data_IF_475449746204
#
_entry.id   IF_475449746204
#
_cell.length_a   1.000
_cell.length_b   1.000
_cell.length_c   1.000
_cell.angle_alpha   90.00
_cell.angle_beta   90.00
_cell.angle_gamma   90.00
#
_symmetry.space_group_name_H-M   'P 1'
#
loop_
_entity.id
_entity.type
_entity.pdbx_description
1 polymer ?
#
# COMPACT_ATOMS: atom_id res chain seq x y z
N UNK A 1 -3.38 -2.61 -3.01
CA UNK A 1 -2.55 -3.98 -3.45
C UNK A 1 -1.32 -3.81 -3.25
N UNK A 2 -0.25 -3.69 -2.86
CA UNK A 2 0.84 -3.59 -3.43
C UNK A 2 1.55 -4.93 -2.96
N UNK A 3 2.49 -5.09 -3.51
CA UNK A 3 3.74 -6.07 -2.34
C UNK A 3 5.36 -6.22 -3.29
N UNK A 4 5.92 -7.15 -2.94
CA UNK A 4 7.37 -7.11 -3.21
C UNK A 4 8.27 -5.79 -3.34
N UNK A 5 8.22 -5.03 -2.20
CA UNK A 5 9.00 -3.84 -2.41
C UNK A 5 10.43 -4.13 -1.74
N UNK A 6 10.53 -5.05 -0.86
CA UNK A 6 11.92 -5.33 -1.03
C UNK A 6 11.83 -7.05 -1.97
N UNK A 7 12.86 -7.25 -2.96
CA UNK A 7 12.95 -8.17 -3.12
C UNK A 7 12.72 -9.79 -2.54
N UNK A 8 13.79 -9.78 -1.78
CA UNK A 8 13.58 -11.27 -1.14
C UNK A 8 12.41 -11.53 -0.37
N UNK A 9 11.25 -10.86 -0.05
CA UNK A 9 10.22 -11.44 0.27
C UNK A 9 9.22 -11.91 -0.65
N UNK A 10 9.64 -13.31 -0.77
CA UNK A 10 9.21 -14.27 -1.98
C UNK A 10 7.81 -14.36 -1.25
N UNK A 11 7.39 -14.65 -0.39
CA UNK A 11 6.24 -14.86 0.35
C UNK A 11 5.16 -13.89 -0.22
N UNK A 12 5.12 -12.40 -0.26
CA UNK A 12 4.21 -11.85 -0.73
C UNK A 12 3.75 -11.94 -1.75
N UNK A 13 4.88 -12.09 -2.89
CA UNK A 13 4.24 -13.03 -4.37
C UNK A 13 3.35 -14.04 -4.38
N UNK A 14 3.20 -14.54 -2.81
CA UNK A 14 2.58 -16.29 -2.92
C UNK A 14 1.39 -15.77 -2.01
N UNK A 15 1.29 -14.71 -1.44
CA UNK A 15 -0.01 -14.11 -0.73
C UNK A 15 -0.76 -13.24 -1.87
N UNK A 16 0.18 -12.68 -2.96
CA UNK A 16 -0.53 -11.72 -3.95
C UNK A 16 -1.18 -13.03 -5.12
N UNK A 17 -0.47 -14.09 -5.22
CA UNK A 17 -0.87 -15.18 -6.37
C UNK A 17 -2.11 -15.59 -5.93
N UNK A 18 -2.46 -16.07 -4.64
CA UNK A 18 -3.61 -16.69 -3.99
C UNK A 18 -4.30 -15.93 -4.44
N UNK A 19 -3.99 -14.34 -3.69
CA UNK A 19 -5.52 -13.53 -3.83
C UNK A 19 -5.70 -13.27 -4.89
N UNK A 20 -5.10 -12.90 -6.19
CA UNK A 20 -5.23 -13.07 -7.35
C UNK A 20 -6.25 -14.01 -8.11
N UNK A 21 -5.83 -15.29 -7.70
CA UNK A 21 -6.53 -16.13 -8.14
C UNK A 21 -7.89 -16.72 -7.14
N UNK A 22 -8.05 -16.36 -6.05
CA UNK A 22 -9.46 -16.43 -5.43
C UNK A 22 -10.18 -15.40 -6.08
N UNK A 23 -9.28 -13.90 -6.48
CA UNK A 23 -10.39 -13.01 -6.55
C UNK A 23 -10.64 -12.49 -8.08
N UNK A 24 -9.99 -13.45 -9.20
CA UNK A 24 -10.18 -13.55 -10.15
C UNK A 24 -11.18 -15.06 -10.77
N UNK A 25 -11.02 -15.71 -9.35
CA UNK A 25 -12.21 -16.77 -9.95
C UNK A 25 -13.94 -16.37 -10.50
N UNK A 26 -14.10 -17.43 -11.32
CA UNK A 26 -15.32 -17.09 -12.09
C UNK A 26 -16.37 -17.54 -11.19
N UNK A 27 -16.16 -18.72 -10.41
CA UNK A 27 -17.37 -19.59 -9.67
C UNK A 27 -17.51 -19.21 -8.37
N UNK A 28 -16.41 -18.35 -7.77
CA UNK A 28 -16.38 -17.96 -6.39
C UNK A 28 -17.46 -16.46 -6.51
N UNK A 29 -18.71 -17.40 -5.81
CA UNK A 29 -19.74 -15.80 -5.88
C UNK A 29 -19.56 -14.72 -4.70
N UNK A 30 -18.67 -15.49 -3.76
CA UNK A 30 -18.31 -13.75 -3.03
C UNK A 30 -17.44 -12.99 -3.04
N UNK A 31 -16.87 -13.79 -4.38
CA UNK A 31 -15.38 -12.76 -4.61
C UNK A 31 -16.36 -12.02 -6.40
N UNK A 32 -17.66 -12.69 -6.84
CA UNK A 32 -18.02 -11.82 -7.92
C UNK A 32 -18.81 -10.65 -7.41
N UNK A 33 -19.46 -10.57 -5.73
CA UNK A 33 -19.83 -9.33 -5.35
C UNK A 33 -19.14 -8.67 -5.08
N UNK A 34 -17.67 -9.20 -4.33
CA UNK A 34 -16.84 -8.13 -3.86
C UNK A 34 -16.20 -7.44 -4.97
N UNK A 35 -16.17 -8.08 -5.96
CA UNK A 35 -15.54 -7.16 -7.39
C UNK A 35 -16.97 -6.16 -7.57
N UNK A 36 -18.54 -6.90 -7.75
CA UNK A 36 -19.33 -5.72 -8.44
C UNK A 36 -19.88 -4.28 -6.74
N UNK A 37 -18.46 -4.69 -5.58
CA UNK A 37 -18.53 -3.26 -4.66
C UNK A 37 -17.47 -2.62 -4.97
N UNK A 38 -16.36 -3.22 -4.98
CA UNK A 38 -14.65 -2.87 -5.28
C UNK A 38 -14.33 -3.07 -6.22
N UNK A 39 -13.43 -1.49 -6.42
CA UNK A 39 -12.60 -1.28 -7.64
C UNK A 39 -11.22 -2.01 -6.78
N UNK A 40 -10.50 -3.03 -7.50
CA UNK A 40 -9.25 -3.53 -6.67
C UNK A 40 -8.44 -3.04 -7.60
N UNK A 41 -7.00 -2.13 -7.47
CA UNK A 41 -5.51 -1.67 -7.62
C UNK A 41 -4.80 -1.95 -6.94
N UNK A 42 -3.84 -3.24 -8.31
CA UNK A 42 -3.02 -4.58 -7.58
C UNK A 42 -1.82 -3.78 -7.89
N UNK A 43 -0.57 -4.01 -7.77
CA UNK A 43 0.79 -3.67 -7.81
C UNK A 43 1.30 -5.10 -7.66
N UNK A 44 1.40 -6.32 -8.32
CA UNK A 44 2.28 -7.39 -7.35
C UNK A 44 3.75 -7.36 -7.46
N UNK A 45 4.18 -6.57 -7.60
CA UNK A 45 5.99 -6.70 -7.91
C UNK A 45 6.42 -5.05 -7.86
N UNK A 46 6.93 -4.24 -6.77
CA UNK A 46 7.42 -3.10 -6.42
C UNK A 46 8.89 -3.33 -7.31
N UNK A 47 9.30 -4.15 -6.81
CA UNK A 47 10.47 -4.19 -6.98
C UNK A 47 11.27 -5.38 -8.13
N UNK A 48 11.09 -5.41 -9.53
CA UNK A 48 11.23 -6.04 -10.06
C UNK A 48 13.04 -6.71 -10.70
N UNK A 49 13.69 -5.19 -10.47
CA UNK A 49 14.88 -5.31 -10.67
C UNK A 49 15.41 -5.61 -9.69
N UNK A 50 15.52 -5.46 -8.42
CA UNK A 50 16.12 -6.08 -7.34
C UNK A 50 15.60 -7.80 -7.16
N UNK A 51 14.42 -7.83 -7.48
CA UNK A 51 14.19 -9.60 -7.54
C UNK A 51 15.32 -10.11 -8.89
N UNK A 52 15.04 -10.12 -10.15
CA UNK A 52 15.63 -10.31 -11.32
C UNK A 52 17.55 -10.34 -11.10
N UNK A 53 17.77 -9.66 -10.06
CA UNK A 53 19.39 -9.55 -9.82
C UNK A 53 19.23 -10.11 -8.46
N UNK A 54 18.51 -10.81 -7.96
CA UNK A 54 18.78 -11.87 -6.25
C UNK A 54 19.10 -11.06 -5.16
N UNK A 55 18.78 -9.14 -5.02
CA UNK A 55 18.21 -8.87 -4.17
C UNK A 55 17.71 -9.35 -2.75
N UNK A 56 18.59 -9.10 -1.82
CA UNK A 56 17.51 -9.23 -0.28
C UNK A 56 16.64 -8.15 -0.22
N UNK A 57 17.36 -6.98 -0.65
CA UNK A 57 16.68 -5.38 -0.28
C UNK A 57 15.85 -4.66 -0.49
N UNK A 58 17.31 -3.88 -1.28
CA UNK A 58 17.63 -2.99 -2.36
C UNK A 58 16.58 -2.71 -3.67
N UNK A 59 16.45 -2.36 -4.32
CA UNK A 59 16.54 -2.15 -5.92
C UNK A 59 18.03 -1.99 -6.66
N UNK A 60 18.30 -2.38 -7.91
CA UNK A 60 19.60 -2.23 -8.52
C UNK A 60 20.47 -1.14 -8.26
N UNK A 61 19.28 0.28 -7.88
CA UNK A 61 19.83 1.51 -7.40
C UNK A 61 20.83 1.60 -6.05
N UNK A 62 21.08 0.36 -5.34
CA UNK A 62 21.22 -0.01 -4.41
C UNK A 62 20.77 1.21 -2.92
N UNK A 63 19.07 0.79 -3.28
CA UNK A 63 18.25 2.01 -2.54
C UNK A 63 17.08 1.02 -1.58
N UNK A 64 16.95 0.67 -0.38
CA UNK A 64 15.90 0.31 0.29
C UNK A 64 14.22 1.56 -0.29
N UNK A 65 13.76 1.04 -1.45
CA UNK A 65 12.17 1.40 -1.86
C UNK A 65 11.01 1.48 -1.08
N UNK A 66 11.16 1.05 0.08
CA UNK A 66 9.95 1.67 1.01
C UNK A 66 10.71 2.41 2.39
N UNK A 67 11.90 3.28 2.27
CA UNK A 67 12.40 4.50 2.47
C UNK A 67 12.78 5.43 1.59
N UNK A 68 11.63 5.47 0.29
CA UNK A 68 11.82 6.84 -1.18
C UNK A 68 10.26 6.83 -0.63
N UNK A 69 9.35 6.90 -0.20
CA UNK A 69 7.93 6.94 -0.56
C UNK A 69 7.90 8.50 0.11
N UNK A 70 8.81 9.34 0.38
CA UNK A 70 8.54 10.91 0.90
C UNK A 70 8.73 11.58 -0.20
N UNK A 71 9.77 11.82 -1.29
CA UNK A 71 10.33 11.93 -2.28
C UNK A 71 10.80 10.88 -3.59
N UNK A 72 9.90 10.40 -4.14
CA UNK A 72 10.74 9.64 -4.74
C UNK A 72 11.26 10.23 -5.95
N UNK A 73 12.39 9.26 -6.37
CA UNK A 73 12.53 10.12 -8.05
C UNK A 73 12.01 9.27 -9.24
N UNK A 74 11.63 10.01 -10.10
CA UNK A 74 11.37 9.01 -11.39
C UNK A 74 12.36 8.36 -12.14
N UNK A 75 13.41 8.85 -11.54
CA UNK A 75 14.53 8.19 -12.74
C UNK A 75 15.18 7.30 -12.04
N UNK A 76 15.41 6.98 -10.15
CA UNK A 76 15.79 5.87 -9.42
C UNK A 76 14.75 5.27 -8.82
N UNK A 77 13.72 6.07 -8.54
CA UNK A 77 12.80 4.73 -7.49
C UNK A 77 11.47 4.80 -8.74
N UNK A 78 11.29 4.42 -10.09
CA UNK A 78 9.99 4.69 -10.82
C UNK A 78 8.92 3.98 -10.51
N UNK A 79 8.89 3.12 -9.95
CA UNK A 79 7.60 2.31 -9.49
C UNK A 79 6.97 2.90 -7.63
N UNK A 80 7.83 3.30 -7.25
CA UNK A 80 7.68 4.18 -6.23
C UNK A 80 7.12 5.44 -6.75
N UNK A 81 7.65 5.91 -7.40
CA UNK A 81 7.15 7.62 -8.07
C UNK A 81 5.72 7.36 -8.58
N UNK A 82 5.63 6.15 -9.93
CA UNK A 82 4.52 6.33 -10.12
C UNK A 82 3.04 5.38 -9.28
N UNK A 83 3.55 4.26 -8.41
CA UNK A 83 2.56 4.20 -7.55
C UNK A 83 1.81 5.24 -6.44
N UNK A 84 3.04 5.73 -6.27
CA UNK A 84 2.72 7.27 -5.54
C UNK A 84 2.20 8.39 -6.14
N UNK A 85 2.38 8.60 -7.32
CA UNK A 85 1.30 9.48 -8.07
C UNK A 85 -0.19 8.84 -8.71
N UNK A 86 -0.34 7.60 -8.69
CA UNK A 86 -1.39 6.89 -8.89
C UNK A 86 -2.59 6.74 -7.07
N UNK A 87 -1.88 6.91 -6.47
CA UNK A 87 -2.73 6.87 -4.83
C UNK A 87 -2.98 8.76 -4.53
N UNK A 88 -2.18 9.83 -5.66
CA UNK A 88 -2.72 11.05 -5.11
C UNK A 88 -3.89 11.35 -6.15
N UNK A 89 -3.27 10.67 -7.28
CA UNK A 89 -4.71 10.94 -8.54
C UNK A 89 -5.91 10.34 -7.34
N UNK A 90 -6.09 9.09 -6.91
CA UNK A 90 -7.25 8.44 -6.36
C UNK A 90 -7.42 9.90 -5.38
N UNK A 91 -6.85 9.93 -4.60
CA UNK A 91 -6.38 11.13 -3.32
C UNK A 91 -7.77 11.74 -3.91
N UNK A 92 -7.28 12.80 -5.21
CA UNK A 92 -7.72 13.70 -5.43
C UNK A 92 -8.79 13.61 -6.08
N UNK A 93 -9.56 12.35 -6.73
CA UNK A 93 -10.70 12.71 -7.71
C UNK A 93 -11.86 12.29 -6.79
N UNK A 94 -11.51 11.60 -5.43
CA UNK A 94 -13.10 11.43 -4.34
C UNK A 94 -12.45 11.64 -2.84
N UNK A 95 -12.72 12.50 -2.29
CA UNK A 95 -12.50 12.53 -0.99
C UNK A 95 -10.92 12.14 -0.32
N UNK A 96 -10.64 12.93 0.37
CA UNK A 96 -9.19 12.52 0.92
C UNK A 96 -8.83 11.01 1.36
N UNK A 97 -7.52 10.97 1.29
CA UNK A 97 -7.79 8.97 1.14
C UNK A 97 -7.33 9.21 3.15
N UNK A 98 -8.41 8.32 3.36
CA UNK A 98 -7.86 7.66 4.15
C UNK A 98 -6.89 6.29 4.37
N UNK A 99 -5.71 6.65 4.31
CA UNK A 99 -4.58 5.91 3.85
C UNK A 99 -4.33 5.12 5.17
N UNK A 100 -4.89 3.80 4.84
CA UNK A 100 -4.53 3.24 6.41
C UNK A 100 -3.85 2.16 5.63
N UNK A 101 -2.73 2.70 5.56
CA UNK A 101 -1.72 1.37 5.24
C UNK A 101 -1.49 0.29 5.79
N UNK A 102 -1.64 -0.90 5.87
CA UNK A 102 -1.72 -2.31 6.11
C UNK A 102 -0.47 -3.00 5.54
N UNK A 103 0.36 -2.97 6.50
CA UNK A 103 1.63 -4.19 6.19
C UNK A 103 1.19 -5.08 6.34
N UNK A 104 0.63 -6.09 5.67
CA UNK A 104 0.77 -7.77 5.60
C UNK A 104 1.61 -8.65 5.81
N UNK A 105 2.40 -8.66 7.16
CA UNK A 105 3.62 -9.78 7.42
C UNK A 105 3.22 -10.80 7.30
N UNK A 106 4.03 -11.90 6.51
CA UNK A 106 3.83 -13.52 6.56
C UNK A 106 5.47 -13.78 6.84
N UNK A 107 5.51 -15.07 7.15
CA UNK A 107 6.72 -15.67 7.42
C UNK A 107 8.02 -15.86 6.08
N UNK A 108 9.04 -15.09 6.72
CA UNK A 108 10.18 -14.82 6.22
C UNK A 108 10.65 -13.49 5.37
N UNK A 109 11.83 -12.93 6.47
CA UNK A 109 12.84 -11.92 5.71
C UNK A 109 12.41 -10.75 4.89
N UNK A 110 12.37 -9.53 5.15
CA UNK A 110 12.98 -9.21 6.68
C UNK A 110 12.59 -7.40 7.00
N UNK A 111 12.60 -6.84 8.07
CA UNK A 111 13.34 -5.61 8.51
C UNK A 111 12.23 -4.85 8.70
N UNK A 112 11.52 -4.45 10.36
CA UNK A 112 11.19 -3.13 10.74
C UNK A 112 10.26 -2.34 10.47
N UNK A 113 9.97 -1.69 11.42
CA UNK A 113 8.48 -0.16 11.00
C UNK A 113 9.02 0.90 10.98
N UNK A 114 8.36 1.49 9.93
CA UNK A 114 8.54 2.66 9.71
C UNK A 114 7.82 3.48 8.29
N UNK A 115 6.49 2.92 8.03
CA UNK A 115 5.72 3.37 7.02
C UNK A 115 4.60 4.34 8.01
N UNK A 116 4.52 5.89 7.50
CA UNK A 116 3.52 6.56 7.70
C UNK A 116 2.48 6.67 6.24
N UNK A 117 1.64 6.85 6.90
CA UNK A 117 0.54 7.08 5.89
C UNK A 117 0.79 8.73 5.33
N UNK A 118 1.00 9.68 5.85
CA UNK A 118 1.54 10.81 5.57
C UNK A 118 2.58 10.82 4.13
N UNK A 119 3.57 9.66 4.45
CA UNK A 119 4.41 9.85 3.17
C UNK A 119 3.79 9.82 2.04
N UNK A 120 2.75 9.04 2.17
CA UNK A 120 2.14 9.29 0.49
C UNK A 120 1.39 10.18 -0.05
N UNK A 121 1.07 11.32 0.38
CA UNK A 121 0.73 12.64 0.44
C UNK A 121 1.80 13.40 -0.70
N UNK A 122 1.78 13.37 -1.59
CA UNK A 122 2.22 14.91 -2.61
C UNK A 122 2.12 16.23 -2.22
N UNK A 123 2.71 17.00 -2.11
CA UNK A 123 2.32 18.60 -2.25
C UNK A 123 1.72 18.43 -3.54
N UNK A 124 0.62 19.27 -3.56
CA UNK A 124 0.01 20.30 -4.82
C UNK A 124 1.22 21.08 -5.49
N UNK A 125 1.20 21.35 -6.84
CA UNK A 125 -0.08 21.02 -7.87
C UNK A 125 1.11 19.58 -8.94
N UNK A 126 1.34 18.94 -8.29
CA UNK A 126 2.47 17.64 -8.99
C UNK A 126 1.50 16.94 -10.05
N UNK A 127 0.35 16.63 -9.35
CA UNK A 127 -0.34 15.91 -10.64
C UNK A 127 -0.88 15.69 -11.96
N UNK A 128 -0.47 17.25 -12.32
CA UNK A 128 -0.39 17.85 -13.72
C UNK A 128 -0.02 17.87 -14.80
N UNK A 129 1.63 16.75 -14.31
CA UNK A 129 2.66 16.89 -15.25
C UNK A 129 3.21 15.91 -16.27
N UNK A 130 2.30 14.37 -15.73
CA UNK A 130 2.69 13.26 -16.40
C UNK A 130 2.16 13.19 -17.40
N UNK A 131 3.35 13.61 -18.38
CA UNK A 131 3.12 13.41 -20.13
C UNK A 131 3.57 11.51 -20.26
N UNK A 132 2.27 10.79 -20.73
CA UNK A 132 2.74 9.37 -20.98
C UNK A 132 2.70 9.57 -22.66
N UNK A 133 4.37 8.76 -22.99
CA UNK A 133 4.87 8.50 -24.50
C UNK A 133 3.70 8.23 -25.92
N UNK A 134 4.13 8.64 -26.76
CA UNK A 134 2.72 8.96 -27.94
C UNK A 134 2.65 7.31 -28.58
N UNK A 135 2.63 6.69 -27.60
CA UNK A 135 2.26 4.92 -28.26
C UNK A 135 1.60 4.23 -27.20
N UNK A 136 0.98 4.71 -26.08
CA UNK A 136 0.04 4.67 -25.15
C UNK A 136 -1.04 4.72 -25.20
N UNK A 137 -2.45 3.68 -24.13
CA UNK A 137 -3.84 4.91 -24.17
C UNK A 137 -3.59 6.27 -24.01
N UNK A 138 -4.28 6.92 -24.77
CA UNK A 138 -4.48 8.14 -24.71
C UNK A 138 -4.62 8.64 -23.44
N UNK A 139 -4.21 10.07 -22.75
CA UNK A 139 -4.17 10.68 -21.55
C UNK A 139 -6.22 10.53 -21.38
N UNK A 140 -6.93 11.21 -22.46
CA UNK A 140 -8.30 10.87 -22.36
C UNK A 140 -9.00 9.58 -21.76
N UNK A 141 -8.44 8.74 -22.45
CA UNK A 141 -8.63 7.51 -22.51
C UNK A 141 -8.84 6.85 -20.81
N UNK A 142 -7.05 7.14 -20.42
CA UNK A 142 -6.49 6.73 -18.91
C UNK A 142 -7.52 7.90 -18.02
N UNK A 143 -7.30 9.09 -18.27
CA UNK A 143 -8.67 10.02 -17.81
C UNK A 143 -10.02 9.56 -17.02
N UNK A 144 -10.05 9.07 -18.58
CA UNK A 144 -12.01 8.49 -18.09
C UNK A 144 -11.79 6.83 -17.41
N UNK A 145 -10.17 6.23 -17.41
CA UNK A 145 -10.52 4.94 -16.70
C UNK A 145 -10.16 5.34 -14.99
N UNK A 146 -9.58 6.32 -14.88
CA UNK A 146 -9.11 6.92 -13.71
C UNK A 146 -10.25 8.17 -12.95
N UNK A 147 -11.65 8.24 -13.75
CA UNK A 147 -12.51 9.19 -13.62
C UNK A 147 -14.02 8.87 -12.45
N UNK A 148 -13.18 6.98 -12.57
CA UNK A 148 -14.31 6.52 -11.24
C UNK A 148 -13.79 7.24 -9.96
N UNK A 149 -14.60 8.27 -10.14
CA UNK A 149 -14.53 8.73 -8.66
C UNK A 149 -14.56 7.45 -7.27
N UNK A 150 -13.08 6.54 -7.24
CA UNK A 150 -13.46 5.90 -6.16
C UNK A 150 -12.59 6.01 -5.06
N UNK A 151 -13.40 6.37 -4.17
CA UNK A 151 -12.34 7.14 -2.82
C UNK A 151 -11.39 5.75 -2.10
N UNK A 152 -10.34 5.93 -2.10
CA UNK A 152 -9.55 4.27 -1.57
C UNK A 152 -10.09 4.50 -0.01
N UNK A 153 -10.43 3.34 -0.17
CA UNK A 153 -10.74 2.62 1.42
C UNK A 153 -10.02 2.02 2.37
N UNK A 154 -9.20 1.33 1.36
CA UNK A 154 -7.67 0.31 2.53
C UNK A 154 -6.63 0.35 1.43
N UNK A 155 -5.35 0.50 1.95
CA UNK A 155 -3.91 0.00 1.03
C UNK A 155 -3.59 -0.42 1.94
N UNK A 156 -3.21 -1.82 1.16
CA UNK A 156 -2.53 -2.94 1.71
C UNK A 156 -1.35 -3.13 1.41
N UNK A 157 -0.16 -3.11 1.93
CA UNK A 157 1.37 -3.49 1.21
C UNK A 157 1.98 -4.65 2.29
N UNK A 158 2.06 -6.01 0.86
CA UNK A 158 2.66 -7.26 1.65
C UNK A 158 3.56 -7.36 1.47
N UNK A 159 4.16 -7.93 2.68
CA UNK A 159 5.81 -8.07 2.99
C UNK A 159 6.27 -8.98 3.88
N UNK A 160 7.54 -9.68 3.91
CA UNK A 160 7.45 -10.78 4.68
C UNK A 160 8.30 -10.36 6.20
N UNK A 161 8.47 -11.39 7.26
CA UNK A 161 9.00 -11.32 8.18
C UNK A 161 9.95 -12.25 8.73
N UNK A 162 11.36 -12.01 9.29
CA UNK A 162 12.46 -12.88 9.55
C UNK A 162 12.47 -13.07 11.13
N UNK A 163 11.56 -12.40 11.85
CA UNK A 163 11.83 -12.44 13.29
C UNK A 163 10.31 -12.73 13.97
N UNK A 164 9.42 -12.91 13.64
CA UNK A 164 8.77 -13.09 14.01
C UNK A 164 7.42 -14.16 13.80
N UNK A 165 6.80 -14.86 13.92
CA UNK A 165 5.92 -16.05 13.52
C UNK A 165 4.39 -15.43 12.81
N UNK A 166 3.53 -16.63 12.12
CA UNK A 166 2.01 -16.34 12.07
C UNK A 166 2.23 -14.83 11.47
N UNK A 167 0.59 -14.48 10.93
CA UNK A 167 -0.13 -13.48 9.97
C UNK A 167 0.00 -12.34 10.98
N UNK A 168 0.31 -11.28 10.45
CA UNK A 168 -0.28 -10.02 11.61
C UNK A 168 0.77 -8.73 10.79
N UNK A 169 -0.32 -7.35 11.15
CA UNK A 169 -0.68 -6.20 10.29
C UNK A 169 0.50 -5.18 11.34
N UNK A 170 1.23 -4.08 10.80
CA UNK A 170 1.56 -2.95 11.00
C UNK A 170 0.38 -2.03 10.77
N UNK A 171 0.07 -1.37 11.46
CA UNK A 171 -1.21 0.05 10.75
C UNK A 171 -0.50 0.88 11.07
N UNK A 172 -0.91 2.20 11.12
CA UNK A 172 -0.49 3.92 10.64
C UNK A 172 -0.63 3.98 11.71
N UNK A 173 -0.65 3.58 13.30
CA UNK A 173 -0.69 4.51 14.32
C UNK A 173 0.23 5.57 14.38
N UNK A 174 -0.34 7.11 14.59
CA UNK A 174 0.49 8.44 14.45
C UNK A 174 1.34 8.05 15.88
N UNK A 175 0.93 8.10 16.26
CA UNK A 175 2.06 7.55 17.80
C UNK A 175 3.15 7.28 17.90
N UNK A 176 3.25 5.70 17.32
CA UNK A 176 4.42 5.13 16.98
C UNK A 176 5.06 5.37 15.32
N UNK A 177 4.32 6.40 14.87
CA UNK A 177 5.00 7.07 13.49
C UNK A 177 6.81 7.65 13.76
N UNK A 178 8.00 6.70 13.08
CA UNK A 178 8.98 7.21 13.29
C UNK A 178 9.36 8.86 12.85
N UNK A 179 8.37 9.28 12.31
CA UNK A 179 8.22 10.80 12.03
C UNK A 179 7.14 12.16 12.53
N UNK A 180 8.41 12.56 13.93
CA UNK A 180 7.18 13.84 14.66
C UNK A 180 6.90 14.51 14.11
N UNK A 181 6.27 14.97 13.16
CA UNK A 181 5.14 15.42 12.51
C UNK A 181 3.64 14.83 12.38
N UNK A 182 3.96 13.75 12.59
CA UNK A 182 2.89 12.70 12.59
C UNK A 182 2.10 12.53 13.70
N UNK A 183 2.34 12.74 14.80
CA UNK A 183 1.80 12.77 15.96
C UNK A 183 1.21 14.08 16.37
N UNK A 184 1.36 15.24 15.50
CA UNK A 184 0.47 16.49 15.92
C UNK A 184 -0.90 15.81 14.93
N UNK A 185 -2.27 15.69 15.92
CA UNK A 185 -3.24 15.68 15.34
C UNK A 185 -3.70 16.64 14.54
N UNK A 186 -4.97 16.55 13.56
CA UNK A 186 -5.51 17.82 12.66
C UNK A 186 -5.30 19.08 13.16
N UNK A 187 -5.35 20.28 12.35
CA UNK A 187 -5.16 21.57 12.97
C UNK A 187 -7.01 21.55 13.19
N UNK A 188 -7.84 21.07 12.36
CA UNK A 188 -9.00 20.46 12.22
C UNK A 188 -10.06 20.02 13.60
N UNK A 189 -9.04 19.52 13.88
CA UNK A 189 -9.66 18.16 15.07
C UNK A 189 -9.57 19.00 16.53
N UNK A 190 -10.74 18.60 17.14
CA UNK A 190 -11.28 19.21 18.59
C UNK A 190 -10.22 18.29 19.49
N UNK A 191 -9.92 18.89 20.50
CA UNK A 191 -9.10 18.56 21.68
C UNK A 191 -9.86 17.12 22.42
N UNK A 192 -11.00 17.81 22.08
CA UNK A 192 -11.86 16.34 22.92
C UNK A 192 -12.40 15.18 22.11
N UNK A 193 -12.23 15.58 20.99
CA UNK A 193 -12.29 14.10 19.75
C UNK A 193 -11.54 13.09 20.46
N UNK A 194 -12.10 11.88 20.62
CA UNK A 194 -11.31 10.42 20.61
C UNK A 194 -10.31 10.44 19.21
N UNK A 195 -9.07 9.67 19.73
CA UNK A 195 -8.48 9.18 19.12
C UNK A 195 -8.90 8.57 17.63
N UNK A 196 -8.15 8.73 16.98
CA UNK A 196 -8.62 7.86 15.29
C UNK A 196 -7.63 6.32 15.55
N UNK A 197 -8.75 5.38 15.57
CA UNK A 197 -8.25 3.89 15.94
C UNK A 197 -8.45 3.13 14.81
N UNK A 198 -8.97 3.74 13.60
CA UNK A 198 -9.42 2.94 12.77
C UNK A 198 -8.59 2.36 11.73
N UNK A 199 -7.67 2.47 12.04
CA UNK A 199 -6.45 1.74 11.67
C UNK A 199 -6.10 0.29 12.21
N UNK A 200 -6.63 -0.07 13.27
CA UNK A 200 -7.04 -1.15 14.22
C UNK A 200 -8.35 -2.36 13.60
N UNK A 201 -9.18 -1.73 12.30
CA UNK A 201 -10.31 -2.47 11.95
C UNK A 201 -10.20 -3.36 11.69
N UNK A 202 -9.29 -3.67 10.36
CA UNK A 202 -8.71 -4.75 9.28
C UNK A 202 -8.47 -5.71 10.44
N UNK A 203 -7.55 -5.31 11.73
CA UNK A 203 -6.86 -6.27 12.78
C UNK A 203 -8.30 -6.85 13.53
N UNK A 204 -8.91 -5.99 13.83
CA UNK A 204 -10.04 -7.44 14.85
C UNK A 204 -10.97 -7.63 13.86
N UNK A 205 -11.50 -7.48 12.54
CA UNK A 205 -11.96 -8.59 11.54
C UNK A 205 -10.92 -9.74 11.74
N UNK A 206 -9.88 -9.52 10.70
CA UNK A 206 -9.14 -10.30 10.80
C UNK A 206 -8.80 -11.69 11.85
N UNK A 207 -8.72 -11.09 13.74
CA UNK A 207 -8.66 -11.94 14.32
C UNK A 207 -9.89 -12.55 14.50
N UNK A 208 -10.87 -12.18 13.93
CA UNK A 208 -12.15 -13.21 14.39
C UNK A 208 -12.05 -14.15 13.11
N UNK A 209 -11.56 -14.04 12.00
CA UNK A 209 -12.15 -14.61 11.03
C UNK A 209 -10.85 -15.63 10.37
N UNK A 210 -9.64 -15.27 10.57
CA UNK A 210 -8.28 -15.84 9.82
C UNK A 210 -7.61 -16.54 10.99
N UNK A 211 -7.57 -17.86 11.77
CA UNK A 211 -7.03 -18.70 12.47
C UNK A 211 -5.45 -18.43 12.12
N UNK A 212 -4.87 -17.95 11.03
CA UNK A 212 -3.13 -18.26 11.17
C UNK A 212 -2.86 -16.23 11.37
N UNK A 213 -3.96 -15.67 11.77
CA UNK A 213 -3.77 -14.07 12.26
C UNK A 213 -3.36 -14.02 13.43
N UNK A 214 -2.77 -13.38 13.90
CA UNK A 214 -2.77 -12.39 15.27
C UNK A 214 -2.74 -11.45 15.43
N UNK A 215 -3.75 -11.27 15.92
CA UNK A 215 -3.93 -9.39 17.00
C UNK A 215 -3.10 -8.97 17.81
N UNK A 216 -2.37 -10.02 18.43
CA UNK A 216 -1.60 -9.42 19.77
C UNK A 216 0.15 -9.38 19.20
N UNK A 217 0.27 -9.98 17.77
CA UNK A 217 1.70 -9.67 17.30
C UNK A 217 1.25 -8.50 16.53
N UNK A 218 0.46 -7.73 16.17
CA UNK A 218 0.04 -6.47 15.38
C UNK A 218 0.79 -4.65 16.07
N UNK A 219 1.01 -4.08 15.64
CA UNK A 219 1.46 -2.41 16.14
C UNK A 219 1.22 -1.47 14.96
#
# INVERSE_FOLDING_TARGET
LTGRVHPGETNASWVMRGLLERLTDPDDAEMQDLRRMFIFKIVPLLNPDGVICGNHRCSLAARDLNRQWINPSPTLHPTIYHTKCLINLLAETGNAPFVRCIQLYTEGVLFYPGFSCRQMALPPPFCQSIRYGAGGISNAAMLDIFRLSVEMKIYIDCHGHSRQKDVFLYGCDPRESWKPSDYRRPKSASPAEPMDESFLELADVLDKIAPPFSRGACG
#
